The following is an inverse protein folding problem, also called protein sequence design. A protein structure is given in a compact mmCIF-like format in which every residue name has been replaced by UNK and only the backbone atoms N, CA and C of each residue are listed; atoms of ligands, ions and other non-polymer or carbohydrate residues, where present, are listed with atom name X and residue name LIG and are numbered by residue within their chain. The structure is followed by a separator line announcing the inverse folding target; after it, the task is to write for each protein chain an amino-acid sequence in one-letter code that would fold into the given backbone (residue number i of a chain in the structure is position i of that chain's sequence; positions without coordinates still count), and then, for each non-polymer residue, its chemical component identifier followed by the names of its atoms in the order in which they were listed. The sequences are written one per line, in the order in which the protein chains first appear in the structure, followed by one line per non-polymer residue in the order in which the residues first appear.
data_IF_591558869438
#
_entry.id   IF_591558869438
#
_cell.length_a   1.000
_cell.length_b   1.000
_cell.length_c   1.000
_cell.angle_alpha   90.00
_cell.angle_beta   90.00
_cell.angle_gamma   90.00
#
_symmetry.space_group_name_H-M   'P 1'
#
loop_
_entity.id
_entity.type
_entity.pdbx_description
1 polymer ?
#
# COMPACT_ATOMS: atom_id res chain seq x y z
N UNK A 1 -11.29 -5.85 -12.97
CA UNK A 1 -11.38 -5.74 -11.93
C UNK A 1 -11.87 -3.73 -11.64
N UNK A 2 -12.73 -4.01 -9.89
CA UNK A 2 -12.68 -2.61 -10.60
C UNK A 2 -11.80 -1.10 -9.67
N UNK A 3 -11.26 -0.98 -10.43
CA UNK A 3 -9.83 0.49 -10.31
C UNK A 3 -10.47 1.17 -9.41
N UNK A 4 -9.73 1.52 -7.94
CA UNK A 4 -10.24 2.23 -7.06
C UNK A 4 -10.04 3.81 -7.40
N UNK A 5 -8.86 4.41 -7.91
CA UNK A 5 -8.35 5.32 -8.75
C UNK A 5 -8.42 5.09 -10.46
N UNK A 6 -8.50 6.59 -10.98
CA UNK A 6 -7.64 6.34 -12.54
C UNK A 6 -5.98 6.68 -12.62
N UNK A 7 -5.98 6.12 -13.75
CA UNK A 7 -4.41 6.65 -13.90
C UNK A 7 -4.08 8.02 -13.44
N UNK A 8 -5.01 9.07 -14.30
CA UNK A 8 -5.03 10.41 -13.90
C UNK A 8 -4.72 10.79 -12.54
N UNK A 9 -5.30 10.49 -11.43
CA UNK A 9 -4.80 10.52 -10.55
C UNK A 9 -3.22 10.90 -10.04
N UNK A 10 -3.05 9.69 -10.53
CA UNK A 10 -1.11 9.30 -10.40
C UNK A 10 -0.20 10.52 -10.80
N UNK A 11 -1.05 10.42 -12.14
CA UNK A 11 -0.22 11.57 -13.35
C UNK A 11 0.03 12.83 -12.96
N UNK A 12 -1.15 13.41 -12.71
CA UNK A 12 -1.64 14.57 -11.77
C UNK A 12 -0.77 14.80 -10.81
N UNK A 13 -0.43 13.51 -9.76
CA UNK A 13 0.46 14.12 -8.73
C UNK A 13 2.38 13.85 -8.91
N UNK A 14 2.33 13.25 -10.10
CA UNK A 14 3.82 12.81 -10.69
C UNK A 14 4.26 14.06 -11.11
N UNK A 15 3.62 14.52 -11.99
CA UNK A 15 3.72 15.83 -13.12
C UNK A 15 3.82 15.28 -14.86
N UNK A 16 3.46 13.86 -14.75
CA UNK A 16 3.43 13.04 -15.90
C UNK A 16 4.17 12.09 -15.69
N UNK A 17 3.51 10.99 -16.84
CA UNK A 17 4.64 9.64 -16.52
C UNK A 17 4.68 9.82 -18.01
N UNK A 18 5.73 8.93 -18.37
CA UNK A 18 6.31 8.00 -19.65
C UNK A 18 5.84 6.78 -19.68
N UNK A 19 5.71 6.53 -21.11
CA UNK A 19 4.76 5.06 -21.48
C UNK A 19 4.79 3.65 -20.75
N UNK A 20 6.20 3.40 -19.90
CA UNK A 20 6.30 2.09 -19.56
C UNK A 20 5.99 2.36 -18.15
N UNK A 21 6.40 3.75 -16.78
CA UNK A 21 6.15 4.29 -16.20
C UNK A 21 4.27 4.07 -16.19
N UNK A 22 3.45 4.42 -16.79
CA UNK A 22 2.42 4.25 -17.20
C UNK A 22 1.42 3.30 -17.08
N UNK A 23 2.07 1.98 -17.55
CA UNK A 23 2.16 0.87 -17.90
C UNK A 23 1.99 0.09 -16.30
N UNK A 24 3.09 0.78 -15.47
CA UNK A 24 3.79 0.10 -14.52
C UNK A 24 2.66 0.83 -13.16
N UNK A 25 2.55 1.69 -13.39
CA UNK A 25 1.42 2.29 -12.50
C UNK A 25 -0.02 1.82 -12.94
N UNK A 26 -0.16 1.32 -13.59
CA UNK A 26 -1.54 0.83 -13.90
C UNK A 26 -1.78 -0.34 -12.94
N UNK A 27 -0.40 -1.67 -13.51
CA UNK A 27 -0.19 -2.36 -12.66
C UNK A 27 0.17 -2.43 -11.62
N UNK A 28 0.72 -1.48 -10.61
CA UNK A 28 0.17 -1.29 -9.21
C UNK A 28 -0.76 -0.83 -9.22
N UNK A 29 -1.79 -0.04 -9.52
CA UNK A 29 -3.39 0.02 -9.20
C UNK A 29 -4.35 -0.67 -9.12
N UNK A 30 -3.78 -1.86 -9.87
CA UNK A 30 -4.43 -3.31 -9.99
C UNK A 30 -4.06 -3.97 -8.75
N UNK A 31 -2.85 -3.90 -8.63
CA UNK A 31 -2.38 -4.49 -7.18
C UNK A 31 -2.99 -3.96 -5.88
N UNK A 32 -2.55 -2.37 -5.64
CA UNK A 32 -3.21 -1.80 -4.58
C UNK A 32 -4.69 -2.16 -4.62
N UNK A 33 -5.43 -2.01 -5.41
CA UNK A 33 -6.94 -2.27 -5.58
C UNK A 33 -7.24 -3.55 -4.60
N UNK A 34 -6.52 -4.43 -5.17
CA UNK A 34 -6.62 -6.25 -4.74
C UNK A 34 -6.20 -6.32 -3.28
N UNK A 35 -5.07 -5.39 -2.82
CA UNK A 35 -4.58 -5.14 -1.41
C UNK A 35 -5.52 -4.40 -0.37
N UNK A 36 -6.49 -3.56 -0.81
CA UNK A 36 -7.27 -3.17 -0.07
C UNK A 36 -8.52 -3.28 -0.20
N UNK A 37 -8.89 -4.20 -1.38
CA UNK A 37 -10.37 -5.18 -0.93
C UNK A 37 -10.07 -6.06 -0.28
N UNK A 38 -9.04 -7.27 -0.35
CA UNK A 38 -8.82 -8.26 0.73
C UNK A 38 -8.88 -7.46 2.06
N UNK A 39 -8.11 -6.61 2.29
CA UNK A 39 -8.08 -5.50 3.61
C UNK A 39 -9.46 -5.00 3.90
N UNK A 40 -10.14 -4.74 3.54
CA UNK A 40 -11.93 -4.02 3.52
C UNK A 40 -13.03 -4.89 3.62
N UNK A 41 -12.73 -5.86 4.37
CA UNK A 41 -14.17 -7.13 3.84
C UNK A 41 -15.26 -6.89 4.68
N UNK A 42 -15.91 -5.96 5.22
CA UNK A 42 -17.15 -5.34 4.41
C UNK A 42 -17.34 -4.57 3.75
N UNK A 43 -16.75 -4.10 2.26
CA UNK A 43 -16.92 -4.12 1.17
C UNK A 43 -16.65 -2.52 1.02
N UNK A 44 -16.13 -1.89 -0.23
CA UNK A 44 -15.66 -0.65 -0.34
C UNK A 44 -16.47 0.08 -0.79
N UNK A 45 -17.56 1.30 -0.60
CA UNK A 45 -19.01 1.86 -0.78
C UNK A 45 -18.75 2.46 -2.19
N UNK A 46 -19.99 2.54 -3.18
CA UNK A 46 -19.63 3.11 -4.20
C UNK A 46 -20.80 4.98 -3.93
N UNK A 47 -20.24 5.81 -4.02
CA UNK A 47 -18.65 6.24 -4.63
C UNK A 47 -18.06 5.88 -3.85
N UNK A 48 -16.43 5.44 -4.39
CA UNK A 48 -15.25 5.30 -3.26
C UNK A 48 -15.23 6.41 -2.59
N UNK A 49 -14.85 6.21 -1.73
CA UNK A 49 -14.44 7.29 -0.62
C UNK A 49 -13.29 8.07 -1.00
N UNK A 50 -12.76 9.17 -0.43
CA UNK A 50 -11.58 10.15 -0.68
C UNK A 50 -10.41 9.24 0.02
N UNK A 51 -10.64 8.60 1.74
CA UNK A 51 -9.71 8.02 2.24
C UNK A 51 -9.48 6.70 1.56
N UNK A 52 -9.87 6.10 0.91
CA UNK A 52 -9.37 4.46 0.00
C UNK A 52 -9.03 5.12 -0.98
N UNK A 53 -9.33 5.78 -2.00
CA UNK A 53 -8.60 6.71 -2.90
C UNK A 53 -7.11 7.29 -2.24
N UNK A 54 -6.94 7.76 -1.46
CA UNK A 54 -5.85 8.32 -1.22
C UNK A 54 -4.75 7.27 -0.06
N UNK A 55 -5.64 6.06 0.21
CA UNK A 55 -4.44 4.81 0.61
C UNK A 55 -4.32 4.33 -0.83
N UNK A 56 -4.73 3.74 -1.85
CA UNK A 56 -4.17 3.20 -2.98
C UNK A 56 -3.49 4.00 -3.67
N UNK A 57 -3.61 5.22 -3.62
CA UNK A 57 -2.81 6.75 -4.22
C UNK A 57 -1.24 6.94 -3.73
N UNK A 58 -1.41 6.83 -2.40
CA UNK A 58 -0.11 6.48 -1.63
C UNK A 58 0.72 5.07 -2.14
N UNK A 59 -0.16 4.24 -2.36
CA UNK A 59 0.41 2.64 -2.10
C UNK A 59 1.20 2.46 -3.50
N UNK A 60 0.72 2.73 -4.59
CA UNK A 60 0.78 3.13 -6.20
C UNK A 60 2.57 4.18 -5.92
N UNK A 61 2.23 5.65 -5.64
CA UNK A 61 3.22 6.12 -5.31
C UNK A 61 4.65 5.68 -4.36
N UNK A 62 4.27 5.59 -3.62
CA UNK A 62 5.47 4.01 -2.77
C UNK A 62 5.90 3.32 -3.62
N UNK A 63 5.21 2.73 -4.15
CA UNK A 63 6.20 1.64 -4.89
C UNK A 63 6.46 1.86 -6.15
N UNK A 64 6.02 3.30 -7.28
CA UNK A 64 6.85 3.52 -7.87
C UNK A 64 8.08 4.55 -7.37
N UNK A 65 8.56 5.31 -6.30
CA UNK A 65 9.28 5.94 -6.18
C UNK A 65 10.14 4.72 -5.02
N UNK A 66 9.77 2.94 -4.78
CA UNK A 66 10.93 2.46 -3.94
C UNK A 66 12.30 2.29 -4.48
N UNK A 67 12.13 2.25 -5.86
CA UNK A 67 13.43 1.70 -6.70
C UNK A 67 13.75 0.42 -6.81
N UNK A 68 14.91 0.13 -7.06
CA UNK A 68 15.68 -0.97 -6.54
C UNK A 68 16.24 -1.65 -5.25
N UNK A 69 15.27 -1.50 -4.28
CA UNK A 69 15.58 -1.53 -2.82
C UNK A 69 15.99 -3.23 -2.50
N UNK A 70 17.07 -3.40 -2.39
CA UNK A 70 17.44 -4.91 -2.67
C UNK A 70 16.75 -5.80 -1.73
N UNK A 71 16.08 -6.73 -2.18
CA UNK A 71 14.82 -7.63 -1.91
C UNK A 71 15.57 -8.20 -0.84
N UNK A 72 15.23 -8.62 0.42
CA UNK A 72 15.68 -9.50 1.53
C UNK A 72 16.20 -8.85 2.81
N UNK A 73 16.03 -7.29 2.19
CA UNK A 73 16.45 -6.35 3.56
C UNK A 73 15.13 -5.97 4.79
N UNK A 74 14.97 -7.52 5.78
CA UNK A 74 13.92 -6.93 6.44
C UNK A 74 13.94 -6.25 7.89
N UNK A 75 15.34 -5.55 7.99
CA UNK A 75 15.32 -3.94 8.85
C UNK A 75 16.86 -3.61 8.49
N UNK A 76 16.65 -2.73 8.71
CA UNK A 76 17.80 -1.14 9.03
C UNK A 76 18.20 -1.26 10.23
N UNK A 77 19.12 -2.45 10.76
CA UNK A 77 19.48 -1.82 12.42
C UNK A 77 20.47 -0.55 12.37
N UNK A 78 20.24 0.84 12.58
CA UNK A 78 21.26 1.73 12.52
C UNK A 78 21.58 1.47 13.85
N UNK A 79 22.66 1.18 14.66
CA UNK A 79 23.08 1.62 15.50
C UNK A 79 24.20 2.62 15.57
N UNK A 80 24.02 3.80 16.15
CA UNK A 80 24.84 4.53 16.46
C UNK A 80 24.84 5.10 17.61
N UNK A 81 25.89 4.68 18.35
CA UNK A 81 26.16 4.44 19.77
C UNK A 81 24.86 3.84 21.10
N UNK A 82 24.33 4.51 22.08
CA UNK A 82 23.62 4.61 23.04
C UNK A 82 22.33 4.57 22.60
N UNK A 83 21.86 5.07 21.01
CA UNK A 83 20.44 5.20 20.72
C UNK A 83 20.40 4.24 19.58
N UNK A 84 19.70 2.85 19.68
CA UNK A 84 19.64 2.31 18.54
C UNK A 84 17.91 2.55 17.68
N UNK A 85 18.33 2.58 16.65
CA UNK A 85 17.15 2.77 15.67
C UNK A 85 16.68 1.29 14.80
N UNK A 86 15.94 1.05 15.27
CA UNK A 86 15.21 -0.49 14.25
C UNK A 86 14.66 0.21 13.13
N UNK A 87 14.71 -0.06 12.19
CA UNK A 87 13.56 0.19 10.90
C UNK A 87 13.30 -1.06 10.66
N UNK A 88 12.49 -1.83 10.75
CA UNK A 88 11.60 -3.33 10.60
C UNK A 88 11.15 -3.15 9.24
N UNK A 89 11.34 -3.44 7.89
CA UNK A 89 11.08 -3.23 6.72
C UNK A 89 10.31 -4.78 6.62
N UNK A 90 8.49 -4.54 6.69
CA UNK A 90 7.94 -5.80 6.66
C UNK A 90 7.93 -6.77 5.05
N UNK A 91 8.26 -7.97 5.21
CA UNK A 91 8.53 -8.57 3.93
C UNK A 91 7.81 -8.97 2.81
N UNK A 92 7.01 -7.93 2.29
CA UNK A 92 6.04 -7.71 1.11
C UNK A 92 6.68 -6.10 0.56
N UNK A 93 7.90 -5.21 1.50
CA UNK A 93 8.22 -4.12 0.94
C UNK A 93 9.05 -4.05 -0.03
N UNK A 94 9.59 -5.73 -0.74
CA UNK A 94 10.90 -5.40 -1.32
C UNK A 94 10.43 -6.75 -2.62
N UNK A 95 9.34 -6.74 -2.82
CA UNK A 95 8.91 -7.47 -3.79
C UNK A 95 8.97 -6.58 -4.81
N UNK A 96 9.06 -5.38 -5.07
CA UNK A 96 8.23 -4.21 -6.15
C UNK A 96 6.83 -3.59 -5.85
N UNK A 97 6.15 -4.42 -4.94
CA UNK A 97 4.97 -4.52 -5.49
C UNK A 97 4.19 -3.74 -4.37
N UNK A 98 3.35 -3.36 -4.49
CA UNK A 98 2.14 -2.62 -3.52
C UNK A 98 1.79 -3.28 -2.03
N UNK A 99 1.85 -2.33 -0.74
CA UNK A 99 2.16 -3.00 0.19
C UNK A 99 1.38 -1.79 1.32
N UNK A 100 0.55 -2.52 2.24
CA UNK A 100 -0.36 -1.70 2.87
C UNK A 100 0.15 -1.31 4.21
N UNK A 101 1.22 0.26 5.08
CA UNK A 101 0.99 0.25 6.06
C UNK A 101 0.40 0.71 7.35
N UNK A 102 1.06 0.39 8.43
CA UNK A 102 0.05 0.53 9.90
C UNK A 102 -0.65 1.74 9.67
N UNK A 103 -0.06 2.80 9.13
CA UNK A 103 -1.06 4.08 9.40
C UNK A 103 -2.28 3.65 8.04
N UNK A 104 -2.25 3.24 6.68
CA UNK A 104 -3.19 2.87 6.05
C UNK A 104 -4.60 2.20 6.39
N UNK A 105 -3.96 1.02 7.12
CA UNK A 105 -4.53 0.01 7.55
C UNK A 105 -5.63 0.72 8.97
N UNK A 106 -5.35 2.17 9.43
CA UNK A 106 -5.98 2.67 10.73
C UNK A 106 -7.19 3.50 9.58
N UNK A 107 -6.72 3.94 8.51
CA UNK A 107 -7.26 4.76 7.34
C UNK A 107 -8.52 4.03 6.78
N UNK A 108 -8.36 2.60 6.38
CA UNK A 108 -9.05 1.79 5.98
C UNK A 108 -10.08 1.05 7.34
N UNK A 109 -9.83 1.06 8.53
CA UNK A 109 -10.36 0.08 9.88
C UNK A 109 -11.86 0.40 9.36
N UNK A 110 -12.39 1.04 8.99
CA UNK A 110 -14.02 1.66 8.98
C UNK A 110 -14.65 0.65 8.34
N UNK A 111 -14.04 0.42 7.17
CA UNK A 111 -14.62 -0.81 6.44
C UNK A 111 -14.05 -2.53 6.20
N UNK A 112 -13.36 -2.77 7.49
CA UNK A 112 -13.29 -4.10 7.59
C UNK A 112 -13.94 -4.43 9.11
N UNK A 113 -13.75 -5.30 8.95
CA UNK A 113 -14.46 -6.30 10.33
C UNK A 113 -13.72 -6.94 11.20
N UNK A 114 -13.63 -6.78 12.59
CA UNK A 114 -13.30 -7.10 13.62
C UNK A 114 -13.17 -8.87 13.42
N UNK A 115 -11.67 -8.94 13.78
CA UNK A 115 -11.71 -10.72 14.28
C UNK A 115 -11.63 -10.40 15.67
N UNK A 116 -12.29 -11.63 15.97
CA UNK A 116 -12.36 -12.38 17.72
C UNK A 116 -11.83 -13.52 17.75
N UNK A 117 -11.32 -14.13 18.66
CA UNK A 117 -11.03 -15.21 18.64
C UNK A 117 -11.83 -16.08 19.86
N UNK A 118 -12.59 -17.15 19.46
CA UNK A 118 -13.74 -17.72 20.68
C UNK A 118 -12.67 -19.06 21.05
N UNK A 119 -12.26 -19.57 22.07
CA UNK A 119 -11.64 -20.60 22.36
C UNK A 119 -12.80 -21.70 22.62
N UNK A 120 -12.59 -22.62 21.49
CA UNK A 120 -13.44 -23.92 21.86
C UNK A 120 -13.06 -24.60 22.95
N UNK A 121 -14.23 -25.26 23.67
CA UNK A 121 -13.98 -25.92 24.92
C UNK A 121 -14.28 -27.60 24.40
#
# INVERSE_FOLDING_TARGET
MRQLIPLSDIEERVGGLGEVQALEAEDLIEDATAHIEAFCTKGIPDPVPDRVKLVCRRMVLRALNAGDVPTGLDSVQNSAGPFSQTVQLTSGSTDGGTWLTRADRKLLRRWRHGAFSVPIR
#
